data_IF_346909109197
#
_entry.id   IF_346909109197
#
_cell.length_a   1.000
_cell.length_b   1.000
_cell.length_c   1.000
_cell.angle_alpha   90.00
_cell.angle_beta   90.00
_cell.angle_gamma   90.00
#
_symmetry.space_group_name_H-M   'P 1'
#
loop_
_entity.id
_entity.type
_entity.pdbx_description
1 polymer ?
#
# COMPACT_ATOMS: atom_id res chain seq x y z
N UNK A 1 32.30 18.66 12.27
CA UNK A 1 32.00 18.21 13.39
C UNK A 1 30.87 16.60 13.01
N UNK A 2 30.84 16.52 11.57
CA UNK A 2 29.99 15.77 10.94
C UNK A 2 31.03 14.21 10.97
N UNK A 3 32.02 14.68 10.32
CA UNK A 3 33.44 14.06 9.56
C UNK A 3 33.99 12.75 11.24
N UNK A 4 33.87 12.75 12.22
CA UNK A 4 33.91 12.60 13.05
C UNK A 4 32.68 11.34 14.34
N UNK A 5 32.18 10.96 13.20
CA UNK A 5 30.75 10.26 13.84
C UNK A 5 30.61 9.03 12.65
N UNK A 6 30.81 9.00 11.34
CA UNK A 6 31.17 8.12 10.25
C UNK A 6 32.20 7.04 10.65
N UNK A 7 33.65 8.04 11.10
CA UNK A 7 34.54 7.21 11.37
C UNK A 7 34.79 6.07 12.31
N UNK A 8 33.87 6.22 13.39
CA UNK A 8 33.69 5.15 14.62
C UNK A 8 33.52 3.74 14.28
N UNK A 9 32.72 3.76 14.01
CA UNK A 9 31.53 2.72 12.93
C UNK A 9 32.37 1.28 12.64
N UNK A 10 33.02 2.18 11.90
CA UNK A 10 34.28 0.99 10.69
C UNK A 10 35.47 0.54 11.90
N UNK A 11 35.60 1.26 12.56
CA UNK A 11 36.99 0.59 13.67
C UNK A 11 36.82 -0.84 14.43
N UNK A 12 35.56 -1.42 14.08
CA UNK A 12 35.03 -2.36 15.13
C UNK A 12 35.00 -3.79 13.98
N UNK A 13 35.46 -3.98 12.59
CA UNK A 13 36.17 -4.90 12.31
C UNK A 13 36.77 -4.94 11.66
N UNK A 14 38.05 -5.81 12.66
CA UNK A 14 39.36 -6.18 11.78
C UNK A 14 39.39 -6.23 10.37
N UNK A 15 39.85 -5.39 9.89
CA UNK A 15 40.15 -5.49 8.22
C UNK A 15 41.02 -6.68 7.83
N UNK A 16 40.67 -8.15 7.49
CA UNK A 16 41.50 -9.03 7.77
C UNK A 16 42.27 -9.32 6.47
N UNK A 17 42.19 -8.68 5.37
CA UNK A 17 43.42 -7.88 4.49
C UNK A 17 42.86 -6.59 3.83
N UNK A 18 43.92 -5.82 4.69
CA UNK A 18 43.98 -4.02 4.11
C UNK A 18 44.62 -4.12 2.83
N UNK A 19 45.11 -4.78 2.33
CA UNK A 19 45.66 -4.73 1.00
C UNK A 19 44.56 -5.33 -0.20
N UNK A 20 44.01 -5.59 0.31
CA UNK A 20 42.80 -6.61 -0.70
C UNK A 20 41.48 -5.23 -0.77
N UNK A 21 40.77 -4.78 0.68
CA UNK A 21 40.32 -3.37 0.51
C UNK A 21 41.11 -2.65 -0.27
N UNK A 22 42.48 -2.32 0.04
CA UNK A 22 42.98 -0.92 -0.86
C UNK A 22 43.11 -1.21 -2.17
N UNK A 23 42.87 -2.23 -2.55
CA UNK A 23 43.08 -2.79 -4.14
C UNK A 23 41.49 -2.40 -5.31
N UNK A 24 40.11 -2.98 -4.25
CA UNK A 24 39.17 -2.10 -4.70
C UNK A 24 38.72 -1.11 -4.43
N UNK A 25 39.25 -0.40 -3.61
CA UNK A 25 38.65 1.45 -2.99
C UNK A 25 39.79 1.79 -4.58
N UNK A 26 41.04 1.45 -4.77
CA UNK A 26 41.71 2.09 -5.67
C UNK A 26 41.24 1.53 -7.10
N UNK A 27 40.84 0.07 -7.73
CA UNK A 27 39.80 0.24 -8.40
C UNK A 27 38.73 0.83 -8.85
N UNK A 28 37.98 1.26 -7.86
CA UNK A 28 37.34 2.23 -7.77
C UNK A 28 37.10 3.35 -7.70
N UNK A 29 37.86 4.44 -7.52
CA UNK A 29 38.78 5.66 -7.62
C UNK A 29 39.08 5.69 -8.86
N UNK A 30 40.27 4.77 -9.60
CA UNK A 30 40.24 4.86 -10.69
C UNK A 30 39.34 4.77 -12.04
N UNK A 31 38.06 3.92 -11.62
CA UNK A 31 36.95 4.00 -12.37
C UNK A 31 36.11 5.29 -12.36
N UNK A 32 36.09 5.91 -11.21
CA UNK A 32 35.38 7.52 -11.06
C UNK A 32 36.19 8.32 -11.74
N UNK A 33 37.39 8.63 -11.54
CA UNK A 33 38.24 9.13 -12.46
C UNK A 33 38.49 8.86 -14.04
N UNK A 34 38.45 7.97 -14.44
CA UNK A 34 38.62 7.54 -15.77
C UNK A 34 37.22 7.36 -16.84
N UNK A 35 36.23 7.41 -15.83
CA UNK A 35 34.78 7.21 -16.80
C UNK A 35 33.65 8.23 -15.94
N UNK A 36 34.38 8.85 -14.99
CA UNK A 36 33.33 10.13 -14.32
C UNK A 36 32.30 9.39 -13.30
N UNK A 37 31.74 10.46 -12.71
CA UNK A 37 30.95 9.92 -11.70
C UNK A 37 29.75 9.27 -11.65
N UNK A 38 28.92 9.43 -12.83
CA UNK A 38 27.76 8.91 -13.33
C UNK A 38 28.05 6.77 -13.65
N UNK A 39 29.20 6.90 -14.24
CA UNK A 39 29.77 5.45 -14.25
C UNK A 39 29.89 4.54 -13.12
N UNK A 40 30.65 5.30 -12.52
CA UNK A 40 31.43 4.84 -10.83
C UNK A 40 29.85 4.80 -10.11
N UNK A 41 28.65 5.62 -9.71
CA UNK A 41 27.12 5.14 -9.27
C UNK A 41 26.61 4.06 -10.12
N UNK A 42 26.80 3.60 -10.94
CA UNK A 42 26.27 2.90 -11.55
C UNK A 42 26.84 1.40 -11.20
N UNK A 43 28.34 1.38 -11.27
CA UNK A 43 28.93 0.35 -11.04
C UNK A 43 28.68 -0.44 -9.56
N UNK A 44 29.06 0.64 -8.67
CA UNK A 44 28.51 0.55 -7.41
C UNK A 44 27.66 0.04 -6.65
N UNK A 45 26.08 0.40 -7.23
CA UNK A 45 24.58 0.17 -7.30
C UNK A 45 24.54 -1.33 -8.15
N UNK A 46 25.00 -2.00 -8.96
CA UNK A 46 25.06 -3.10 -9.44
C UNK A 46 25.71 -4.18 -8.33
N UNK A 47 27.09 -3.41 -7.62
CA UNK A 47 27.50 -4.42 -7.16
C UNK A 47 26.50 -4.79 -5.49
N UNK A 48 26.20 -3.46 -5.05
CA UNK A 48 25.24 -3.64 -3.77
C UNK A 48 24.00 -4.63 -4.10
N UNK A 49 23.51 -4.67 -5.64
CA UNK A 49 22.14 -5.69 -5.88
C UNK A 49 23.28 -7.09 -5.41
N UNK A 50 23.87 -7.35 -6.45
CA UNK A 50 24.80 -8.83 -5.90
C UNK A 50 24.49 -8.85 -4.72
N UNK A 51 25.57 -8.11 -3.93
CA UNK A 51 25.43 -8.41 -2.65
C UNK A 51 24.24 -8.89 -1.97
N UNK A 52 23.27 -7.89 -2.09
CA UNK A 52 21.74 -8.20 -1.70
C UNK A 52 21.48 -9.85 -2.36
N UNK A 53 22.01 -10.26 -3.75
CA UNK A 53 21.38 -11.34 -3.96
C UNK A 53 21.86 -12.52 -3.71
N UNK A 54 23.35 -12.31 -2.59
CA UNK A 54 24.12 -13.35 -1.96
C UNK A 54 23.74 -13.27 -0.67
N UNK A 55 22.77 -12.61 0.46
CA UNK A 55 22.25 -12.23 1.20
C UNK A 55 23.30 -11.73 2.28
N UNK A 56 24.18 -10.53 1.98
CA UNK A 56 25.73 -10.11 2.97
C UNK A 56 24.87 -9.06 3.55
N UNK A 57 23.47 -8.79 4.13
CA UNK A 57 23.28 -8.18 4.76
C UNK A 57 23.06 -6.76 4.80
N UNK A 58 24.25 -6.15 3.31
CA UNK A 58 24.38 -4.71 3.09
C UNK A 58 22.96 -3.99 2.22
N UNK A 59 22.19 -3.27 3.54
CA UNK A 59 20.85 -2.96 2.82
C UNK A 59 21.42 -1.58 3.19
N UNK A 60 21.40 -0.10 1.75
CA UNK A 60 21.14 0.94 1.85
C UNK A 60 19.61 1.46 2.37
N UNK A 61 19.52 2.05 3.55
CA UNK A 61 18.26 2.45 3.92
C UNK A 61 17.55 3.24 3.09
N UNK A 62 17.85 3.07 1.31
CA UNK A 62 17.06 3.59 0.36
C UNK A 62 17.52 2.81 -0.65
N UNK A 63 16.05 2.40 -1.42
CA UNK A 63 16.26 1.70 -2.71
C UNK A 63 16.42 2.96 -3.58
N UNK A 64 17.16 2.69 -4.86
CA UNK A 64 16.62 4.01 -6.09
C UNK A 64 15.18 4.03 -6.60
N UNK A 65 14.52 5.16 -7.03
CA UNK A 65 13.27 5.56 -7.36
C UNK A 65 13.11 4.93 -8.14
N UNK A 66 12.83 3.38 -8.30
CA UNK A 66 12.56 2.58 -9.52
C UNK A 66 11.63 1.64 -8.73
N UNK A 67 11.18 0.27 -9.66
CA UNK A 67 10.47 -0.75 -9.34
C UNK A 67 11.13 -1.58 -8.17
N UNK A 68 10.96 -1.86 -7.07
CA UNK A 68 11.76 -2.94 -6.47
C UNK A 68 11.84 -4.33 -7.11
N UNK A 69 10.76 -4.67 -7.92
CA UNK A 69 10.45 -6.26 -8.49
C UNK A 69 11.01 -5.29 -9.94
N UNK A 70 12.28 -6.18 -10.91
CA UNK A 70 12.61 -5.77 -11.97
C UNK A 70 12.09 -6.35 -13.11
N UNK A 71 11.76 -6.06 -14.15
CA UNK A 71 10.76 -6.57 -15.53
C UNK A 71 11.60 -8.13 -15.79
N UNK A 72 12.72 -8.78 -15.51
CA UNK A 72 13.28 -9.97 -15.49
C UNK A 72 12.76 -10.93 -14.04
N UNK A 73 12.52 -10.36 -13.34
CA UNK A 73 11.65 -10.76 -12.21
C UNK A 73 10.11 -11.00 -11.65
N UNK A 74 9.47 -10.33 -13.12
CA UNK A 74 7.93 -9.94 -12.72
C UNK A 74 7.36 -11.32 -13.57
N UNK A 75 6.41 -11.23 -13.12
CA UNK A 75 5.57 -13.22 -13.42
C UNK A 75 4.53 -12.47 -14.35
N UNK A 76 4.48 -13.62 -14.93
CA UNK A 76 3.52 -13.20 -15.95
C UNK A 76 2.16 -12.79 -15.62
N UNK A 77 1.28 -12.01 -16.14
CA UNK A 77 -0.27 -11.35 -16.02
C UNK A 77 -0.85 -12.83 -15.80
N UNK A 78 -2.22 -13.12 -14.80
CA UNK A 78 -2.72 -13.86 -15.09
C UNK A 78 -4.04 -13.82 -15.62
N UNK A 79 -4.40 -12.60 -16.06
CA UNK A 79 -5.79 -12.16 -16.41
C UNK A 79 -5.73 -11.62 -17.84
N UNK A 80 -7.05 -11.48 -18.70
CA UNK A 80 -6.89 -10.46 -19.56
C UNK A 80 -7.12 -9.34 -19.45
N UNK A 81 -5.76 -8.76 -19.63
CA UNK A 81 -5.52 -7.50 -19.18
C UNK A 81 -6.76 -6.42 -20.39
N UNK A 82 -7.21 -6.85 -21.57
CA UNK A 82 -7.86 -5.86 -22.05
C UNK A 82 -9.62 -5.83 -21.76
N UNK A 83 -9.71 -7.29 -21.12
CA UNK A 83 -10.85 -7.09 -20.60
C UNK A 83 -10.58 -6.87 -19.08
N UNK A 84 -9.97 -6.63 -17.84
CA UNK A 84 -9.88 -5.94 -17.20
C UNK A 84 -10.02 -4.33 -17.03
N UNK A 85 -9.21 -4.01 -18.15
CA UNK A 85 -9.25 -2.80 -18.53
C UNK A 85 -10.67 -1.75 -18.57
N UNK A 86 -11.55 -3.05 -19.43
CA UNK A 86 -13.03 -2.60 -19.95
C UNK A 86 -13.89 -2.39 -18.54
N UNK A 87 -13.47 -3.64 -17.76
CA UNK A 87 -14.27 -3.81 -16.29
C UNK A 87 -14.09 -2.41 -15.53
N UNK A 88 -12.53 -2.08 -15.09
CA UNK A 88 -11.89 -1.30 -14.55
C UNK A 88 -12.78 0.48 -14.93
N UNK A 89 -12.77 0.41 -16.30
CA UNK A 89 -13.22 1.53 -16.72
C UNK A 89 -14.81 1.63 -16.68
N UNK A 90 -15.58 0.78 -16.74
CA UNK A 90 -17.27 1.15 -16.53
C UNK A 90 -17.08 1.30 -14.65
N UNK A 91 -16.55 0.23 -13.76
CA UNK A 91 -16.73 1.08 -12.36
C UNK A 91 -15.96 2.88 -12.28
N UNK A 92 -14.78 3.22 -12.77
CA UNK A 92 -14.94 4.30 -12.49
C UNK A 92 -15.62 5.51 -13.35
N UNK A 93 -16.41 4.82 -14.37
CA UNK A 93 -17.44 5.66 -14.80
C UNK A 93 -18.38 5.18 -14.08
N UNK A 94 -19.29 4.54 -13.43
CA UNK A 94 -19.98 4.18 -12.49
C UNK A 94 -20.16 5.11 -11.03
N UNK A 95 -18.75 5.32 -10.63
CA UNK A 95 -17.99 5.74 -9.40
C UNK A 95 -18.47 7.37 -9.46
N UNK A 96 -18.06 7.84 -10.68
CA UNK A 96 -17.91 9.41 -11.26
C UNK A 96 -19.37 9.96 -11.39
N UNK A 97 -20.52 9.08 -11.98
CA UNK A 97 -21.72 9.02 -12.10
C UNK A 97 -22.60 9.31 -10.87
N UNK A 98 -22.16 8.04 -10.12
CA UNK A 98 -22.86 8.17 -8.88
C UNK A 98 -22.81 9.57 -8.17
N UNK A 99 -21.81 9.89 -8.19
CA UNK A 99 -21.30 10.96 -6.94
C UNK A 99 -21.43 12.70 -8.10
N UNK A 100 -21.11 12.84 -8.82
CA UNK A 100 -21.64 13.63 -9.68
C UNK A 100 -23.40 13.81 -9.83
N UNK A 101 -23.83 12.94 -9.80
CA UNK A 101 -24.88 12.99 -9.74
C UNK A 101 -25.96 13.29 -8.74
N UNK A 102 -25.70 12.79 -7.26
CA UNK A 102 -25.65 12.81 -6.25
C UNK A 102 -25.48 14.63 -6.11
N UNK A 103 -24.41 15.35 -6.19
CA UNK A 103 -24.20 16.73 -6.43
C UNK A 103 -25.07 17.62 -6.96
N UNK A 104 -25.74 16.94 -8.27
CA UNK A 104 -26.32 17.87 -8.84
C UNK A 104 -27.50 17.90 -8.54
N UNK A 105 -28.30 17.24 -7.60
CA UNK A 105 -29.36 17.09 -7.35
C UNK A 105 -29.53 17.06 -5.75
N UNK A 106 -28.48 17.32 -5.27
CA UNK A 106 -28.21 17.40 -3.45
C UNK A 106 -27.42 18.55 -3.17
N UNK A 107 -27.24 19.79 -3.38
CA UNK A 107 -26.25 20.56 -2.68
C UNK A 107 -25.76 20.26 -1.57
N UNK A 108 -24.13 20.28 -1.77
CA UNK A 108 -23.33 19.94 -0.28
C UNK A 108 -23.32 18.86 0.34
N UNK A 109 -23.56 17.87 -0.36
CA UNK A 109 -23.32 16.29 -0.47
C UNK A 109 -22.62 15.56 -0.19
N UNK A 110 -21.45 16.70 -0.94
CA UNK A 110 -20.14 15.94 -1.66
C UNK A 110 -19.88 14.51 -2.01
N UNK A 111 -18.71 14.00 -1.42
CA UNK A 111 -18.53 12.52 -2.42
C UNK A 111 -17.44 12.94 -3.16
N UNK A 112 -15.93 11.90 -3.02
CA UNK A 112 -14.84 12.15 -3.93
C UNK A 112 -14.49 11.14 -4.49
N UNK A 113 -13.98 11.68 -5.66
CA UNK A 113 -13.59 11.26 -6.87
C UNK A 113 -12.05 10.52 -7.17
N UNK A 114 -11.26 11.62 -6.83
CA UNK A 114 -9.78 11.39 -7.16
C UNK A 114 -8.88 10.32 -6.54
N UNK A 115 -9.43 10.05 -5.19
CA UNK A 115 -9.10 9.00 -4.14
C UNK A 115 -9.37 7.53 -4.97
N UNK A 116 -10.25 7.08 -5.30
CA UNK A 116 -10.47 6.34 -6.45
C UNK A 116 -9.93 5.73 -7.19
N UNK A 117 -10.06 7.38 -8.23
CA UNK A 117 -9.28 7.00 -9.45
C UNK A 117 -7.82 6.94 -9.83
N UNK A 118 -7.18 7.32 -8.59
CA UNK A 118 -5.61 6.74 -8.47
C UNK A 118 -5.69 5.42 -8.03
N UNK A 119 -6.32 4.68 -7.23
CA UNK A 119 -6.18 3.66 -6.42
C UNK A 119 -7.05 2.44 -6.85
N UNK A 120 -8.01 2.97 -8.44
CA UNK A 120 -9.17 1.96 -8.69
C UNK A 120 -8.29 0.66 -9.56
N UNK A 121 -6.80 1.00 -10.23
CA UNK A 121 -6.03 -0.38 -10.66
C UNK A 121 -5.66 -1.09 -9.43
N UNK A 122 -5.00 -0.59 -8.30
CA UNK A 122 -4.94 -1.67 -6.52
C UNK A 122 -6.10 -2.20 -6.78
N UNK A 123 -7.10 -1.60 -6.41
CA UNK A 123 -8.15 -2.52 -5.75
C UNK A 123 -9.04 -3.44 -6.57
N UNK A 124 -8.64 -3.35 -8.16
CA UNK A 124 -9.31 -4.13 -9.31
C UNK A 124 -8.44 -5.40 -9.56
N UNK A 125 -6.95 -5.17 -9.33
CA UNK A 125 -5.88 -6.23 -9.41
C UNK A 125 -6.33 -7.25 -7.95
N UNK A 126 -6.50 -6.03 -6.88
CA UNK A 126 -7.02 -7.18 -5.78
C UNK A 126 -8.29 -7.87 -5.89
N UNK A 127 -9.29 -7.71 -6.49
CA UNK A 127 -10.41 -7.98 -6.28
C UNK A 127 -10.29 -9.38 -7.72
N UNK A 128 -9.71 -9.24 -8.30
CA UNK A 128 -9.92 -10.04 -9.85
C UNK A 128 -8.59 -11.06 -9.37
N UNK A 129 -7.46 -10.84 -8.21
CA UNK A 129 -6.40 -11.84 -8.23
C UNK A 129 -6.39 -12.35 -7.01
N UNK A 130 -6.30 -11.85 -5.87
CA UNK A 130 -6.29 -11.93 -4.71
C UNK A 130 -7.22 -12.02 -3.12
N UNK A 131 -8.17 -10.94 -3.19
CA UNK A 131 -9.11 -11.05 -2.16
C UNK A 131 -10.14 -12.30 -2.23
N UNK A 132 -9.82 -12.77 -0.90
CA UNK A 132 -10.68 -14.23 -0.83
C UNK A 132 -12.03 -13.49 0.10
N UNK A 133 -13.11 -13.87 -0.79
CA UNK A 133 -14.62 -13.98 -0.01
C UNK A 133 -14.56 -14.71 0.87
N UNK A 134 -15.59 -14.14 1.76
CA UNK A 134 -16.06 -15.27 3.09
C UNK A 134 -16.18 -16.55 2.94
N UNK A 135 -16.95 -16.73 1.52
CA UNK A 135 -16.99 -18.29 1.33
C UNK A 135 -15.62 -19.16 0.80
N UNK A 136 -14.84 -18.35 0.85
CA UNK A 136 -13.46 -19.52 0.71
C UNK A 136 -13.06 -20.24 1.58
N UNK A 137 -12.48 -21.53 1.73
CA UNK A 137 -12.34 -22.44 2.75
C UNK A 137 -11.45 -22.23 3.35
N UNK A 138 -10.46 -21.57 3.05
CA UNK A 138 -9.56 -20.98 4.04
C UNK A 138 -9.80 -19.45 4.96
N UNK A 139 -11.19 -19.46 5.08
CA UNK A 139 -11.58 -18.23 5.42
C UNK A 139 -10.96 -16.69 4.43
N UNK A 140 -12.08 -16.09 4.53
CA UNK A 140 -12.25 -14.48 3.65
C UNK A 140 -11.42 -13.66 4.43
N UNK A 141 -10.61 -12.89 3.24
CA UNK A 141 -9.93 -11.67 3.40
C UNK A 141 -10.57 -10.64 4.27
N UNK A 142 -9.62 -10.08 5.56
CA UNK A 142 -10.05 -8.55 6.42
C UNK A 142 -9.53 -7.44 4.88
N UNK A 143 -10.46 -6.56 4.17
CA UNK A 143 -9.54 -5.64 3.84
C UNK A 143 -10.23 -4.16 4.29
N UNK A 144 -9.31 -3.15 4.75
CA UNK A 144 -9.37 -2.09 5.55
C UNK A 144 -9.93 -1.52 4.04
N UNK A 145 -10.75 -0.84 3.72
CA UNK A 145 -10.50 -0.17 2.39
C UNK A 145 -10.45 1.40 2.88
N UNK A 146 -9.96 1.87 2.08
CA UNK A 146 -10.09 3.48 2.46
C UNK A 146 -11.40 4.44 2.21
N UNK A 147 -11.30 5.00 3.26
CA UNK A 147 -12.93 5.52 3.16
C UNK A 147 -13.39 6.26 2.04
N UNK A 148 -12.62 7.05 1.39
CA UNK A 148 -12.93 7.99 0.84
C UNK A 148 -13.20 7.26 -0.94
N UNK A 149 -12.10 5.99 -0.77
CA UNK A 149 -12.83 4.80 -1.74
C UNK A 149 -13.71 4.16 -1.81
N UNK A 150 -14.76 4.51 -1.10
CA UNK A 150 -15.73 4.19 -1.26
C UNK A 150 -17.04 3.88 -2.53
N UNK A 151 -16.93 5.59 -3.12
CA UNK A 151 -17.76 5.15 -4.48
C UNK A 151 -17.41 4.18 -5.53
N UNK A 152 -16.23 3.92 -5.31
CA UNK A 152 -15.18 2.73 -6.51
C UNK A 152 -16.14 1.34 -5.98
N UNK A 153 -16.41 1.29 -4.72
CA UNK A 153 -16.65 -0.34 -4.10
C UNK A 153 -17.83 -0.60 -4.29
N UNK A 154 -18.89 0.62 -4.09
CA UNK A 154 -20.11 0.83 -4.61
C UNK A 154 -20.52 0.53 -6.12
N UNK A 155 -19.62 0.97 -6.90
CA UNK A 155 -19.49 1.18 -8.30
C UNK A 155 -19.59 -0.29 -8.96
N UNK A 156 -18.47 -1.25 -8.08
CA UNK A 156 -17.96 -2.59 -8.58
C UNK A 156 -18.98 -3.37 -8.18
N UNK A 157 -19.58 -3.28 -6.63
CA UNK A 157 -20.69 -4.18 -5.97
C UNK A 157 -22.28 -3.85 -7.22
N UNK A 158 -22.14 -2.76 -7.75
CA UNK A 158 -23.32 -2.83 -8.65
C UNK A 158 -23.29 -3.33 -9.97
N UNK A 159 -21.86 -3.24 -10.12
CA UNK A 159 -21.63 -4.10 -11.86
C UNK A 159 -21.89 -5.44 -11.75
N UNK A 160 -21.55 -6.05 -10.13
CA UNK A 160 -21.33 -7.61 -9.57
C UNK A 160 -23.20 -7.73 -9.57
N UNK A 161 -24.17 -6.66 -9.67
CA UNK A 161 -25.53 -7.31 -9.28
C UNK A 161 -25.84 -7.10 -7.93
N UNK A 162 -24.78 -6.76 -6.77
CA UNK A 162 -25.07 -6.44 -5.45
C UNK A 162 -25.92 -5.09 -4.98
N UNK A 163 -25.60 -4.58 -5.82
CA UNK A 163 -26.12 -3.09 -5.28
C UNK A 163 -27.28 -3.14 -6.69
N UNK A 164 -28.49 -2.02 -6.71
CA UNK A 164 -29.57 -1.55 -7.48
C UNK A 164 -29.07 -0.39 -8.06
N UNK A 165 -29.73 0.69 -8.83
CA UNK A 165 -29.39 1.95 -9.39
C UNK A 165 -29.90 2.40 -8.77
N UNK A 166 -31.43 2.16 -7.84
CA UNK A 166 -31.71 3.05 -6.73
C UNK A 166 -30.69 2.86 -5.63
N UNK A 167 -29.83 2.08 -5.08
CA UNK A 167 -29.31 2.12 -4.04
C UNK A 167 -28.04 3.52 -4.87
N UNK A 168 -27.35 3.56 -5.82
CA UNK A 168 -26.53 4.51 -6.08
C UNK A 168 -26.89 5.93 -6.45
N UNK A 169 -28.79 6.33 -6.88
CA UNK A 169 -28.93 6.97 -6.73
C UNK A 169 -29.26 7.96 -5.08
N UNK A 170 -29.57 6.83 -4.33
CA UNK A 170 -29.64 7.14 -2.84
C UNK A 170 -28.25 7.35 -2.00
N UNK A 171 -27.07 7.38 -2.70
CA UNK A 171 -25.60 7.72 -2.46
C UNK A 171 -25.35 8.63 -1.51
N UNK A 172 -25.15 8.73 -0.09
CA UNK A 172 -25.08 9.80 1.10
C UNK A 172 -26.75 10.05 1.21
N UNK A 173 -27.60 9.18 0.97
CA UNK A 173 -28.94 9.44 1.58
C UNK A 173 -29.57 8.82 2.12
N UNK A 174 -29.07 8.14 3.46
CA UNK A 174 -29.48 6.89 3.85
C UNK A 174 -30.62 6.82 4.56
N UNK A 175 -31.20 7.97 5.10
CA UNK A 175 -32.61 7.94 5.50
C UNK A 175 -33.76 7.76 4.96
N UNK A 176 -33.19 6.99 3.45
CA UNK A 176 -34.74 7.05 2.60
C UNK A 176 -34.99 5.14 2.75
N UNK A 177 -33.98 4.94 3.53
CA UNK A 177 -33.71 2.92 4.31
C UNK A 177 -32.96 2.16 2.66
N UNK A 178 -32.87 3.22 1.18
CA UNK A 178 -31.85 1.91 0.61
C UNK A 178 -30.51 2.65 0.12
N UNK A 179 -30.57 3.85 0.98
CA UNK A 179 -29.30 4.76 0.56
C UNK A 179 -27.93 4.38 0.84
N UNK A 180 -27.00 4.61 0.66
CA UNK A 180 -25.77 4.02 0.46
C UNK A 180 -24.68 5.25 1.56
N UNK A 181 -24.19 4.18 2.41
CA UNK A 181 -22.79 5.31 3.48
C UNK A 181 -22.27 5.86 2.96
N UNK A 182 -21.92 7.24 2.90
CA UNK A 182 -20.44 8.07 2.93
C UNK A 182 -19.48 7.17 2.93
N UNK A 183 -19.21 6.17 3.81
CA UNK A 183 -17.88 5.62 4.29
C UNK A 183 -18.38 3.87 4.40
N UNK A 184 -16.95 3.76 4.58
CA UNK A 184 -17.39 1.84 5.29
C UNK A 184 -17.79 2.58 7.13
N UNK A 185 -19.35 2.24 7.23
CA UNK A 185 -19.89 2.14 8.49
C UNK A 185 -20.77 0.82 8.66
N UNK A 186 -20.36 -0.06 9.02
CA UNK A 186 -20.65 -1.22 9.37
C UNK A 186 -21.89 -1.13 10.22
N UNK A 187 -22.54 -0.37 11.17
CA UNK A 187 -23.61 -0.01 11.90
C UNK A 187 -24.51 0.40 11.48
N UNK A 188 -24.10 1.27 10.39
CA UNK A 188 -25.18 1.20 8.98
C UNK A 188 -25.51 0.58 8.03
N UNK A 189 -24.96 -0.26 7.47
CA UNK A 189 -24.76 -1.13 6.43
C UNK A 189 -24.03 -2.05 7.22
N UNK A 190 -24.97 -3.28 7.86
CA UNK A 190 -24.14 -4.41 8.54
C UNK A 190 -23.79 -5.66 7.41
N UNK A 191 -24.76 -5.28 6.44
CA UNK A 191 -24.19 -6.98 5.25
C UNK A 191 -23.56 -6.57 4.33
N UNK A 192 -22.70 -5.38 4.49
CA UNK A 192 -22.02 -4.56 3.47
C UNK A 192 -20.73 -4.34 3.21
N UNK A 193 -20.34 -3.84 5.00
CA UNK A 193 -19.15 -3.12 5.42
C UNK A 193 -18.92 -3.52 6.47
N UNK A 194 -17.38 -3.60 6.93
CA UNK A 194 -16.75 -4.58 7.92
C UNK A 194 -15.86 -3.72 9.24
N UNK A 195 -15.31 -2.84 8.37
CA UNK A 195 -13.97 -1.97 8.96
C UNK A 195 -14.01 -0.77 9.05
N UNK A 196 -14.53 0.01 9.39
CA UNK A 196 -14.67 1.84 9.60
C UNK A 196 -13.21 2.26 10.16
N UNK A 197 -12.93 2.80 8.54
CA UNK A 197 -11.62 3.44 8.42
C UNK A 197 -11.27 5.11 7.96
N UNK A 198 -12.57 5.69 7.89
CA UNK A 198 -12.33 7.27 7.21
C UNK A 198 -11.87 8.49 8.31
N UNK A 199 -11.60 7.55 9.61
CA UNK A 199 -10.97 8.28 10.67
C UNK A 199 -9.72 7.97 10.44
N UNK A 200 -8.50 8.95 9.74
CA UNK A 200 -7.25 8.55 9.20
C UNK A 200 -6.53 8.20 10.27
N UNK A 201 -5.96 7.33 10.12
CA UNK A 201 -4.61 6.59 11.17
C UNK A 201 -5.22 5.29 12.00
N UNK A 202 -6.75 5.49 12.31
CA UNK A 202 -7.12 4.05 12.53
C UNK A 202 -7.26 3.32 12.23
N UNK A 203 -7.47 3.41 10.74
CA UNK A 203 -7.42 2.10 9.67
C UNK A 203 -6.37 1.40 9.80
N UNK A 204 -4.81 1.83 9.51
CA UNK A 204 -3.54 0.71 9.60
C UNK A 204 -3.16 0.82 10.82
N UNK A 205 -3.59 1.06 12.21
CA UNK A 205 -3.16 0.65 13.35
C UNK A 205 -4.33 -0.49 13.49
N UNK A 206 -5.72 -0.43 13.43
CA UNK A 206 -6.89 -1.50 13.79
C UNK A 206 -6.29 -2.83 12.87
N UNK A 207 -5.65 -2.68 11.61
CA UNK A 207 -5.03 -3.35 10.65
C UNK A 207 -3.81 -4.31 11.10
N UNK A 208 -2.66 -3.49 11.95
CA UNK A 208 -2.49 -3.73 12.41
C UNK A 208 -2.57 -5.25 13.54
N UNK A 209 -3.39 -5.03 14.47
CA UNK A 209 -4.20 -5.86 15.95
C UNK A 209 -4.83 -6.86 15.06
N UNK A 210 -5.64 -6.74 14.31
CA UNK A 210 -6.34 -7.61 13.43
C UNK A 210 -5.41 -8.60 13.01
N UNK A 211 -4.24 -8.15 12.16
CA UNK A 211 -3.72 -9.67 11.19
C UNK A 211 -3.00 -10.42 12.69
N UNK A 212 -2.41 -9.18 13.75
CA UNK A 212 -2.02 -10.59 14.85
C UNK A 212 -3.03 -11.29 15.90
N UNK A 213 -4.57 -10.29 16.05
CA UNK A 213 -5.27 -11.25 16.71
C UNK A 213 -5.64 -12.70 15.65
N UNK A 214 -5.87 -12.71 14.14
CA UNK A 214 -5.33 -13.74 13.37
C UNK A 214 -4.53 -15.19 13.84
N UNK A 215 -3.42 -14.61 14.29
CA UNK A 215 -1.93 -14.92 14.55
C UNK A 215 -2.53 -15.58 15.91
N UNK A 216 -2.80 -15.23 16.58
CA UNK A 216 -3.63 -15.82 17.81
C UNK A 216 -4.44 -16.17 17.79
N UNK A 217 -5.50 -16.40 17.02
CA UNK A 217 -6.61 -17.66 17.00
C UNK A 217 -5.89 -18.65 16.38
N UNK A 218 -4.88 -18.51 15.33
CA UNK A 218 -4.57 -19.88 15.13
C UNK A 218 -3.78 -20.23 15.76
N UNK A 219 -2.86 -19.87 17.04
CA UNK A 219 -1.90 -19.91 17.47
C UNK A 219 -2.29 -20.61 18.62
N UNK A 220 -3.90 -20.51 19.10
CA UNK A 220 -4.42 -21.30 20.38
C UNK A 220 -5.43 -22.21 19.46
N UNK A 221 -5.84 -22.63 18.74
CA UNK A 221 -6.53 -23.70 17.92
C UNK A 221 -8.05 -23.06 18.33
N UNK A 222 -8.07 -21.99 18.06
CA UNK A 222 -9.75 -21.21 18.13
C UNK A 222 -10.00 -21.43 16.97
N UNK A 223 -9.68 -21.19 15.76
CA UNK A 223 -9.61 -20.78 14.28
C UNK A 223 -8.60 -20.93 13.15
N UNK A 224 -8.81 -21.89 12.39
CA UNK A 224 -7.72 -21.69 11.60
C UNK A 224 -7.70 -20.79 11.00
N UNK A 225 -7.05 -19.47 10.91
CA UNK A 225 -6.76 -18.15 9.68
C UNK A 225 -5.41 -18.73 9.04
N UNK A 226 -4.67 -19.11 9.11
CA UNK A 226 -3.66 -19.08 7.94
C UNK A 226 -3.61 -18.86 6.45
N UNK A 227 -4.50 -19.22 6.23
CA UNK A 227 -5.15 -18.51 4.82
C UNK A 227 -5.67 -17.11 5.03
N UNK A 228 -6.10 -16.56 5.76
CA UNK A 228 -6.41 -15.43 5.77
C UNK A 228 -4.99 -14.52 6.17
N UNK A 229 -5.46 -13.18 4.61
CA UNK A 229 -4.35 -11.91 4.97
C UNK A 229 -5.59 -10.62 5.17
N UNK A 230 -4.95 -9.98 6.13
CA UNK A 230 -5.29 -8.33 6.24
C UNK A 230 -4.85 -7.78 5.46
N UNK A 231 -5.39 -6.68 4.74
CA UNK A 231 -5.20 -6.15 3.45
C UNK A 231 -5.05 -4.12 4.18
N UNK A 232 -4.98 -3.87 4.16
CA UNK A 232 -4.50 -2.11 4.67
C UNK A 232 -4.89 -1.16 3.49
N UNK A 233 -5.48 -0.44 3.15
CA UNK A 233 -5.60 0.22 2.28
C UNK A 233 -5.14 1.98 2.97
N UNK A 234 -4.57 3.04 2.16
CA UNK A 234 -3.98 4.16 2.86
C UNK A 234 -3.71 4.76 2.08
N UNK A 235 -3.81 6.22 1.93
CA UNK A 235 -3.16 7.31 1.47
C UNK A 235 -1.77 7.36 1.95
N UNK A 236 -0.50 8.04 1.25
CA UNK A 236 0.34 8.79 1.65
C UNK A 236 0.50 10.07 2.74
N UNK A 237 -0.84 10.90 2.63
CA UNK A 237 -0.98 12.14 3.11
C UNK A 237 -1.65 11.22 4.89
N UNK A 238 -2.38 9.87 4.76
CA UNK A 238 -2.90 9.58 5.99
C UNK A 238 -1.50 9.33 6.88
N UNK A 239 -0.15 8.70 6.04
CA UNK A 239 0.85 8.28 7.10
C UNK A 239 1.03 9.97 8.33
N UNK A 240 0.84 10.53 8.01
CA UNK A 240 0.97 11.97 9.11
C UNK A 240 0.59 11.92 10.17
N UNK A 241 -0.56 10.63 10.50
CA UNK A 241 -1.44 10.72 11.51
C UNK A 241 0.03 9.77 12.18
N UNK A 242 -0.26 10.07 13.72
CA UNK A 242 1.08 8.98 14.54
C UNK A 242 -0.10 7.57 14.31
N UNK A 243 -1.29 7.37 14.47
CA UNK A 243 -1.51 6.35 14.95
C UNK A 243 -1.32 5.28 13.47
N UNK A 244 -1.32 6.16 12.87
CA UNK A 244 -0.88 5.12 11.10
C UNK A 244 0.68 4.48 10.87
N UNK A 245 1.48 4.79 11.70
CA UNK A 245 2.93 4.17 11.44
C UNK A 245 3.09 4.01 13.14
N UNK A 246 2.71 4.63 14.16
CA UNK A 246 3.32 4.25 15.47
C UNK A 246 3.28 3.08 16.11
N UNK A 247 2.73 1.88 15.17
CA UNK A 247 2.51 0.54 15.53
C UNK A 247 3.39 -0.19 14.28
N UNK A 248 3.70 -0.29 13.56
CA UNK A 248 4.35 -0.75 12.65
C UNK A 248 5.84 -1.87 13.19
N UNK A 249 6.30 -1.64 14.80
CA UNK A 249 7.28 -2.60 14.81
C UNK A 249 6.65 -3.60 15.87
N UNK A 250 4.95 -3.29 15.86
CA UNK A 250 4.37 -4.89 16.29
C UNK A 250 4.06 -5.45 15.37
N UNK A 251 4.26 -5.07 14.06
CA UNK A 251 4.13 -5.96 13.04
C UNK A 251 5.64 -6.79 12.86
N UNK A 252 6.88 -5.89 12.78
CA UNK A 252 7.57 -6.76 12.49
C UNK A 252 7.81 -7.61 13.50
N UNK A 253 7.90 -7.12 14.84
CA UNK A 253 8.25 -8.09 16.23
C UNK A 253 7.59 -9.22 16.42
N UNK A 254 5.79 -9.44 16.09
CA UNK A 254 4.74 -10.49 15.97
C UNK A 254 5.35 -11.18 14.59
N UNK A 255 6.08 -10.92 13.63
CA UNK A 255 6.26 -11.60 12.18
C UNK A 255 4.98 -11.68 11.57
N UNK A 256 4.63 -10.41 11.43
CA UNK A 256 3.03 -10.62 10.97
C UNK A 256 3.24 -10.42 9.03
N UNK A 257 3.19 -11.46 8.83
CA UNK A 257 4.01 -12.00 7.67
C UNK A 257 1.87 -12.16 6.28
N UNK A 258 1.00 -11.82 7.43
CA UNK A 258 -0.35 -11.50 7.02
C UNK A 258 -1.00 -10.92 6.83
N UNK A 259 -0.25 -9.88 6.94
CA UNK A 259 -0.47 -8.36 7.20
C UNK A 259 -0.11 -7.61 5.93
N UNK A 260 -0.73 -6.84 4.63
CA UNK A 260 -0.06 -6.16 3.41
C UNK A 260 -0.63 -5.11 3.88
N UNK A 261 0.11 -3.48 3.55
CA UNK A 261 0.12 -2.44 3.76
C UNK A 261 0.02 -2.15 2.22
N UNK A 262 -0.53 -1.37 1.69
CA UNK A 262 -0.95 -0.78 -0.04
C UNK A 262 -1.20 0.69 0.18
N UNK A 263 -0.10 1.14 0.43
CA UNK A 263 -0.23 2.92 0.22
C UNK A 263 -0.33 3.56 -1.20
N UNK A 264 -1.08 4.22 -1.37
CA UNK A 264 -1.71 4.71 -2.45
C UNK A 264 -0.87 6.40 -2.48
N UNK A 265 0.34 6.22 -3.13
CA UNK A 265 1.03 7.03 -2.86
C UNK A 265 0.97 8.41 -4.29
N UNK A 266 -0.49 9.04 -3.86
CA UNK A 266 -0.18 10.00 -5.34
C UNK A 266 0.57 11.00 -5.21
N UNK A 267 0.78 11.64 -3.70
CA UNK A 267 2.40 12.56 -3.95
C UNK A 267 1.26 14.03 -3.01
N UNK A 268 -0.49 13.68 -3.03
CA UNK A 268 -0.95 14.87 -2.21
C UNK A 268 -1.83 14.57 -1.05
N UNK A 269 -2.18 15.53 -0.04
CA UNK A 269 -3.35 15.26 0.60
C UNK A 269 -4.23 16.52 0.08
N UNK A 270 -5.54 16.70 0.88
CA UNK A 270 -6.39 17.38 0.66
C UNK A 270 -6.31 19.06 -0.35
N UNK A 271 -4.97 19.16 0.67
CA UNK A 271 -4.49 20.90 0.45
C UNK A 271 -2.98 21.33 -0.24
N UNK A 272 -2.57 19.81 -1.16
CA UNK A 272 -1.41 20.19 -1.36
C UNK A 272 -0.59 18.98 -1.19
N UNK A 273 0.76 18.81 -1.52
CA UNK A 273 1.76 17.58 -1.49
C UNK A 273 2.26 17.12 -0.53
N UNK A 274 2.32 15.62 0.15
CA UNK A 274 2.47 15.46 1.17
C UNK A 274 3.79 16.11 1.66
N UNK A 275 4.79 15.86 0.49
CA UNK A 275 6.22 16.34 0.84
C UNK A 275 6.41 17.35 -0.41
N UNK A 276 6.42 18.51 -0.10
CA UNK A 276 6.45 19.37 -1.37
C UNK A 276 8.22 19.33 -1.89
N UNK A 277 8.94 19.35 -0.96
CA UNK A 277 10.29 19.10 -0.87
C UNK A 277 11.26 18.01 -0.85
N UNK A 278 10.75 16.69 -0.38
CA UNK A 278 11.05 15.33 -0.66
C UNK A 278 10.44 14.46 -0.99
N UNK A 279 10.76 13.06 -0.30
CA UNK A 279 10.42 12.55 -1.00
C UNK A 279 9.46 11.42 -0.09
N UNK A 280 7.98 11.19 -0.18
CA UNK A 280 7.22 10.87 0.63
C UNK A 280 7.61 9.07 0.84
N UNK A 281 7.76 8.70 -0.45
CA UNK A 281 8.04 7.02 -0.69
C UNK A 281 9.00 6.60 -0.27
N UNK A 282 10.48 7.36 -0.02
CA UNK A 282 11.29 7.33 0.28
C UNK A 282 11.52 7.71 1.91
N UNK A 283 10.22 8.31 2.34
CA UNK A 283 10.23 8.50 3.87
C UNK A 283 9.72 7.09 4.11
N UNK A 284 8.52 6.53 3.81
CA UNK A 284 7.89 5.43 4.36
C UNK A 284 8.75 4.01 4.09
N UNK A 285 9.27 3.90 2.99
CA UNK A 285 10.16 3.14 2.50
C UNK A 285 11.71 2.45 4.09
N UNK A 286 11.86 3.58 4.58
CA UNK A 286 13.22 3.85 6.12
C UNK A 286 11.99 3.00 7.19
N UNK A 287 10.95 3.34 7.53
CA UNK A 287 10.04 2.53 8.17
C UNK A 287 10.05 1.06 8.84
#
# INVERSE_FOLDING_TARGET
MIEAYETQFKKQLADLDPQETAEWIEAFDWLAEAKGPLRAAFILRKLLKRARMLGLGIEPIQTPYINTISPEQEPEFPGDEAMEKRIRRIVRWNAMAMVSRANKHYPGIGGHLSTYASAAALYEVGFNHFFRGKNHPGGGDQVFIQGHAAPGIYARAFLEGRLTEANLEAFRRETTGIGLSSYPHPRRMPDFWEFPTVSMGLGPLNAIYQARFNRYLLHRGLKDTSQQRVWCFMGDGEADEPEALGALHVAANEELDNLIFVVNCNLQRLDGPVRGNSKIIQELERL
#
